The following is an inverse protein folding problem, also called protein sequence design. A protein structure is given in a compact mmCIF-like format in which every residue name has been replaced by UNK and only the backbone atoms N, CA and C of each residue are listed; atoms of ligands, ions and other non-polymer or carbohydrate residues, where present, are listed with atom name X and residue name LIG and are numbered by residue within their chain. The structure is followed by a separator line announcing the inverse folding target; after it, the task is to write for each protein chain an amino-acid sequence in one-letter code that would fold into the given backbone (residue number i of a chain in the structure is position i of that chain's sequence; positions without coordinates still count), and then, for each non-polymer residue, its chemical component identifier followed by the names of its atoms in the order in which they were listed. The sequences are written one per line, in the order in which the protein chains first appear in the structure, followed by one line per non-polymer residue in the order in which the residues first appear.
data_IF_852311236249
#
_entry.id   IF_852311236249
#
_cell.length_a   1.000
_cell.length_b   1.000
_cell.length_c   1.000
_cell.angle_alpha   90.00
_cell.angle_beta   90.00
_cell.angle_gamma   90.00
#
_symmetry.space_group_name_H-M   'P 1'
#
loop_
_entity.id
_entity.type
_entity.pdbx_description
1 polymer ?
#
# COMPACT_ATOMS: atom_id res chain seq x y z
N UNK A 1 4.96 -11.68 -20.51
CA UNK A 1 5.65 -12.96 -19.87
C UNK A 1 4.71 -14.17 -20.16
N UNK A 2 3.44 -14.13 -20.31
CA UNK A 2 2.37 -14.87 -20.35
C UNK A 2 3.18 -15.36 -22.34
N UNK A 3 2.48 -14.52 -23.13
CA UNK A 3 2.78 -14.73 -24.47
C UNK A 3 4.06 -15.17 -24.96
N UNK A 4 5.04 -15.02 -23.97
CA UNK A 4 6.51 -15.88 -24.55
C UNK A 4 6.79 -16.93 -23.49
N UNK A 5 5.32 -17.91 -22.99
CA UNK A 5 5.88 -18.99 -22.66
C UNK A 5 6.02 -19.07 -20.95
N UNK A 6 6.59 -17.75 -21.08
CA UNK A 6 7.19 -17.80 -19.54
C UNK A 6 5.87 -18.31 -18.19
N UNK A 7 5.11 -17.86 -18.05
CA UNK A 7 4.41 -17.87 -16.82
C UNK A 7 2.67 -18.81 -17.90
N UNK A 8 2.25 -19.69 -17.10
CA UNK A 8 1.34 -20.23 -17.12
C UNK A 8 1.06 -21.41 -18.70
N UNK A 9 2.50 -21.64 -19.35
CA UNK A 9 2.95 -22.34 -20.35
C UNK A 9 2.61 -21.53 -21.35
N UNK A 10 1.76 -19.98 -21.58
CA UNK A 10 1.42 -19.59 -22.65
C UNK A 10 0.37 -19.25 -22.59
N UNK A 11 -0.23 -20.00 -21.47
CA UNK A 11 -2.19 -19.77 -21.53
C UNK A 11 -2.67 -18.05 -20.51
N UNK A 12 -3.21 -17.13 -21.30
CA UNK A 12 -3.37 -16.33 -20.72
C UNK A 12 -5.05 -16.69 -20.35
N UNK A 13 -5.66 -15.45 -20.13
CA UNK A 13 -6.90 -15.00 -20.11
C UNK A 13 -7.65 -14.10 -20.46
N UNK A 14 -8.76 -13.15 -20.92
CA UNK A 14 -8.95 -11.86 -21.25
C UNK A 14 -9.35 -11.17 -19.95
N UNK A 15 -9.75 -11.71 -18.74
CA UNK A 15 -9.97 -10.73 -17.81
C UNK A 15 -8.03 -10.42 -17.39
N UNK A 16 -7.19 -10.81 -17.48
CA UNK A 16 -5.73 -10.85 -17.80
C UNK A 16 -5.22 -9.66 -18.32
N UNK A 17 -5.90 -10.13 -19.66
CA UNK A 17 -5.34 -8.88 -20.64
C UNK A 17 -5.96 -7.33 -20.31
N UNK A 18 -7.27 -7.41 -19.49
CA UNK A 18 -7.95 -6.58 -19.84
C UNK A 18 -7.42 -5.36 -18.23
N UNK A 19 -6.99 -4.17 -18.79
CA UNK A 19 -6.74 -2.77 -18.20
C UNK A 19 -7.06 -2.83 -16.90
N UNK A 20 -6.74 -3.18 -15.65
CA UNK A 20 -7.52 -2.63 -14.36
C UNK A 20 -8.31 -3.62 -13.85
N UNK A 21 -8.34 -4.65 -14.46
CA UNK A 21 -8.49 -6.09 -13.59
C UNK A 21 -7.88 -6.76 -13.00
N UNK A 22 -6.80 -6.19 -12.48
CA UNK A 22 -5.92 -7.00 -11.73
C UNK A 22 -6.18 -5.97 -10.38
N UNK A 23 -6.73 -6.34 -9.76
CA UNK A 23 -7.04 -5.23 -8.45
C UNK A 23 -6.01 -5.40 -7.35
N UNK A 24 -6.05 -4.70 -6.46
CA UNK A 24 -5.27 -4.43 -5.48
C UNK A 24 -5.13 -5.36 -4.40
N UNK A 25 -6.06 -5.59 -3.88
CA UNK A 25 -6.75 -6.86 -3.32
C UNK A 25 -5.66 -8.12 -3.46
N UNK A 26 -5.68 -8.26 -4.84
CA UNK A 26 -5.10 -9.62 -5.33
C UNK A 26 -3.52 -9.45 -4.52
N UNK A 27 -3.35 -8.54 -4.98
CA UNK A 27 -1.61 -8.52 -4.62
C UNK A 27 -1.48 -9.10 -2.64
N UNK A 28 -2.76 -8.26 -2.17
CA UNK A 28 -2.64 -8.27 -0.75
C UNK A 28 -2.95 -9.42 -0.36
N UNK A 29 -4.05 -10.48 -0.98
CA UNK A 29 -4.24 -11.79 -0.55
C UNK A 29 -3.26 -12.46 -1.27
N UNK A 30 -2.76 -12.45 -1.96
CA UNK A 30 -1.58 -13.14 -2.47
C UNK A 30 0.29 -13.33 -1.86
N UNK A 31 0.10 -12.21 -1.19
CA UNK A 31 1.20 -12.24 -0.37
C UNK A 31 1.17 -12.21 1.09
N UNK A 32 -0.50 -12.28 1.63
CA UNK A 32 -0.83 -13.14 2.63
C UNK A 32 -0.58 -14.60 2.98
N UNK A 33 -0.44 -15.32 1.51
CA UNK A 33 -0.08 -16.87 1.77
C UNK A 33 1.33 -16.93 2.47
N UNK A 34 1.47 -17.49 3.30
CA UNK A 34 2.38 -18.39 3.98
C UNK A 34 3.69 -18.83 3.20
N UNK A 35 5.05 -18.72 3.58
CA UNK A 35 6.14 -19.38 2.31
C UNK A 35 6.10 -20.28 2.00
N UNK A 36 6.32 -21.20 0.62
CA UNK A 36 5.65 -22.81 0.50
C UNK A 36 4.17 -22.68 0.33
N UNK A 37 3.08 -21.88 0.34
CA UNK A 37 1.86 -22.28 0.47
C UNK A 37 1.28 -20.89 -0.89
N UNK A 38 0.37 -21.69 -1.25
CA UNK A 38 -0.24 -20.74 -3.01
C UNK A 38 -1.78 -20.74 -2.74
N UNK A 39 -2.47 -20.76 -1.73
CA UNK A 39 -3.86 -21.29 -1.84
C UNK A 39 -4.32 -19.87 -2.07
N UNK A 40 -4.54 -18.76 -1.22
CA UNK A 40 -4.90 -17.59 -1.99
C UNK A 40 -4.18 -17.01 -3.14
N UNK A 41 -2.97 -17.09 -3.66
CA UNK A 41 -2.50 -17.03 -4.83
C UNK A 41 -3.39 -17.99 -6.32
N UNK A 42 -3.69 -19.06 -5.54
CA UNK A 42 -4.48 -19.80 -7.12
C UNK A 42 -6.01 -19.52 -6.80
N UNK A 43 -6.60 -19.24 -5.74
CA UNK A 43 -7.72 -18.31 -5.79
C UNK A 43 -8.20 -17.52 -6.58
N UNK A 44 -7.07 -16.44 -6.47
CA UNK A 44 -6.97 -15.17 -7.34
C UNK A 44 -6.64 -15.20 -8.91
N UNK A 45 -5.91 -16.43 -8.87
CA UNK A 45 -5.93 -17.02 -10.29
C UNK A 45 -6.81 -17.68 -11.15
N UNK A 46 -7.52 -18.17 -10.25
CA UNK A 46 -9.13 -18.93 -10.63
C UNK A 46 -9.65 -17.79 -11.15
N UNK A 47 -9.92 -16.60 -10.30
CA UNK A 47 -10.88 -15.78 -10.45
C UNK A 47 -10.44 -14.65 -11.30
N UNK A 48 -9.35 -14.96 -11.61
CA UNK A 48 -8.40 -14.44 -13.37
C UNK A 48 -8.91 -15.52 -14.45
N UNK A 49 -9.45 -16.54 -14.37
CA UNK A 49 -9.28 -17.35 -15.43
C UNK A 49 -8.00 -18.22 -15.57
N UNK A 50 -7.51 -18.94 -14.22
CA UNK A 50 -6.02 -19.50 -15.12
C UNK A 50 -5.91 -20.46 -13.97
N UNK A 51 -7.12 -21.68 -14.52
CA UNK A 51 -7.05 -23.06 -13.40
C UNK A 51 -5.91 -23.69 -13.64
N UNK A 52 -5.35 -23.45 -14.39
CA UNK A 52 -3.92 -24.13 -14.37
C UNK A 52 -2.64 -24.22 -13.75
N UNK A 53 -2.53 -23.23 -13.33
CA UNK A 53 -1.50 -22.49 -12.29
C UNK A 53 -0.36 -23.46 -11.66
N UNK A 54 1.02 -23.93 -12.11
CA UNK A 54 1.54 -24.86 -11.52
C UNK A 54 2.65 -23.89 -10.41
N UNK A 55 3.09 -24.95 -9.38
CA UNK A 55 3.73 -24.21 -8.01
C UNK A 55 4.72 -22.98 -8.54
N UNK A 56 5.49 -23.49 -9.37
CA UNK A 56 6.17 -22.38 -9.78
C UNK A 56 5.81 -20.90 -10.70
N UNK A 57 4.44 -21.31 -11.42
CA UNK A 57 3.83 -19.90 -11.78
C UNK A 57 3.27 -19.02 -10.35
N UNK A 58 2.87 -19.59 -9.38
CA UNK A 58 2.58 -19.12 -8.22
C UNK A 58 3.81 -18.91 -7.40
N UNK A 59 4.56 -18.92 -7.56
CA UNK A 59 6.03 -18.50 -7.10
C UNK A 59 5.98 -16.80 -7.52
N UNK A 60 6.16 -17.62 -9.17
CA UNK A 60 6.55 -16.16 -9.76
C UNK A 60 5.68 -14.98 -9.36
N UNK A 61 4.24 -14.92 -9.34
CA UNK A 61 3.48 -14.14 -9.14
C UNK A 61 3.81 -13.57 -8.10
N UNK A 62 3.84 -14.18 -6.83
CA UNK A 62 3.59 -14.09 -5.72
C UNK A 62 5.47 -12.76 -5.47
N UNK A 63 6.04 -13.18 -6.45
CA UNK A 63 7.43 -12.62 -6.33
C UNK A 63 7.07 -10.85 -7.08
N UNK A 64 6.49 -10.95 -8.20
CA UNK A 64 5.95 -10.17 -9.07
C UNK A 64 5.51 -9.01 -7.96
N UNK A 65 4.38 -9.53 -7.42
CA UNK A 65 3.39 -8.86 -6.32
C UNK A 65 4.69 -8.30 -5.01
N UNK A 66 5.28 -9.05 -4.15
CA UNK A 66 6.48 -8.60 -3.54
C UNK A 66 7.25 -7.61 -4.10
N UNK A 67 7.81 -7.48 -5.35
CA UNK A 67 8.28 -6.84 -5.96
C UNK A 67 7.48 -4.94 -6.17
N UNK A 68 6.76 -5.67 -6.62
CA UNK A 68 5.81 -3.93 -6.27
C UNK A 68 5.24 -3.39 -5.67
N UNK A 69 4.53 -4.33 -4.44
CA UNK A 69 4.14 -3.62 -2.77
C UNK A 69 5.51 -3.37 -2.66
N UNK A 70 6.52 -3.85 -2.40
CA UNK A 70 8.28 -3.12 -1.93
C UNK A 70 8.62 -1.68 -2.64
N UNK A 71 8.43 -1.71 -3.78
CA UNK A 71 8.82 -0.54 -4.61
C UNK A 71 8.16 0.68 -4.40
N UNK A 72 6.79 -0.07 -4.34
CA UNK A 72 5.32 1.19 -3.77
C UNK A 72 5.68 1.62 -2.13
N UNK A 73 6.11 0.87 -0.81
CA UNK A 73 6.31 1.08 -0.34
C UNK A 73 7.63 2.03 0.33
N UNK A 74 8.38 1.62 -0.53
CA UNK A 74 9.71 2.68 -0.37
C UNK A 74 9.72 4.12 -1.06
N UNK A 75 8.68 4.48 -2.00
CA UNK A 75 8.60 5.32 -3.19
C UNK A 75 7.84 6.05 -1.96
N UNK A 76 6.53 5.68 -1.65
CA UNK A 76 5.82 6.86 -0.30
C UNK A 76 6.63 7.00 0.95
N UNK A 77 7.55 5.98 1.19
CA UNK A 77 8.14 6.48 2.65
C UNK A 77 9.17 7.26 2.49
N UNK A 78 9.91 7.22 0.83
CA UNK A 78 10.97 8.61 0.65
C UNK A 78 10.21 9.67 0.76
N UNK A 79 9.22 10.26 0.02
CA UNK A 79 8.14 10.93 0.07
C UNK A 79 8.16 11.45 1.84
N UNK A 80 7.62 10.59 2.98
CA UNK A 80 7.71 10.85 4.36
C UNK A 80 8.73 11.69 4.79
N UNK A 81 9.49 10.29 4.53
CA UNK A 81 11.05 10.84 5.57
C UNK A 81 11.64 11.97 4.89
N UNK A 82 11.14 12.77 3.31
CA UNK A 82 11.60 13.90 3.39
C UNK A 82 11.06 15.00 4.12
N UNK A 83 9.39 14.62 4.32
CA UNK A 83 8.66 15.58 5.34
C UNK A 83 9.07 16.05 6.54
N UNK A 84 9.64 14.77 7.45
CA UNK A 84 9.73 14.17 8.31
C UNK A 84 11.25 15.18 8.55
N UNK A 85 12.08 15.23 7.48
CA UNK A 85 13.64 15.38 8.08
C UNK A 85 13.49 17.18 7.55
N UNK A 86 12.59 17.59 7.37
CA UNK A 86 12.26 18.98 6.92
C UNK A 86 11.39 19.83 8.07
N UNK A 87 11.08 18.65 8.66
CA UNK A 87 10.08 19.52 9.57
C UNK A 87 10.75 19.47 10.76
N UNK A 88 12.16 18.31 11.07
CA UNK A 88 13.04 18.73 12.16
C UNK A 88 12.98 18.60 13.86
N UNK A 89 11.28 17.74 13.83
CA UNK A 89 11.09 17.65 15.23
C UNK A 89 11.25 16.30 15.44
N UNK A 90 12.14 16.19 17.16
CA UNK A 90 12.50 15.20 17.58
C UNK A 90 11.46 13.99 17.51
N UNK A 91 9.83 14.47 17.52
CA UNK A 91 9.19 13.20 17.30
C UNK A 91 7.92 13.62 16.31
N UNK A 92 7.67 12.69 15.47
CA UNK A 92 6.18 12.80 14.50
C UNK A 92 5.64 11.97 14.52
N UNK A 93 4.68 12.17 14.35
CA UNK A 93 3.33 11.36 14.52
C UNK A 93 2.89 11.11 13.06
N UNK A 94 3.00 10.65 11.62
CA UNK A 94 1.99 10.59 10.48
C UNK A 94 0.78 9.94 10.54
N UNK A 95 -0.47 10.31 10.29
CA UNK A 95 -1.61 9.95 9.98
C UNK A 95 -1.69 9.43 8.81
N UNK A 96 -2.13 7.90 8.53
CA UNK A 96 -1.96 7.33 7.55
C UNK A 96 -3.56 6.72 7.26
N UNK A 97 -4.01 6.75 5.78
CA UNK A 97 -5.41 6.69 5.46
C UNK A 97 -5.25 5.42 3.69
N UNK A 98 -5.89 4.32 3.87
CA UNK A 98 -5.82 4.10 2.24
C UNK A 98 -6.10 2.21 2.54
N UNK A 99 -6.52 1.75 1.74
CA UNK A 99 -6.68 0.41 1.30
C UNK A 99 -5.38 -0.45 1.19
N UNK A 100 -4.67 -0.20 0.33
CA UNK A 100 -2.96 -0.45 1.17
C UNK A 100 -2.59 -0.84 2.05
N UNK A 101 -2.46 0.52 2.85
CA UNK A 101 -2.02 0.24 4.01
C UNK A 101 -2.53 -0.40 5.47
N UNK A 102 -3.92 -0.45 5.23
CA UNK A 102 -5.16 -1.21 5.67
C UNK A 102 -4.76 -2.62 5.92
N UNK A 103 -4.68 -3.22 3.93
CA UNK A 103 -5.16 -4.52 4.27
C UNK A 103 -3.50 -5.11 4.01
N UNK A 104 -2.99 -4.83 3.00
CA UNK A 104 -1.58 -5.19 3.15
C UNK A 104 -0.76 -6.35 4.10
N UNK A 105 -0.24 -7.22 3.95
CA UNK A 105 0.02 -7.56 5.22
C UNK A 105 1.40 -7.15 5.44
N UNK A 106 2.49 -6.67 4.49
CA UNK A 106 3.39 -6.67 4.47
C UNK A 106 3.91 -4.92 4.57
N UNK A 107 2.65 -3.93 4.47
CA UNK A 107 3.18 -2.32 3.71
C UNK A 107 3.44 -1.79 4.84
N UNK A 108 3.01 -1.82 5.77
CA UNK A 108 3.05 -0.99 7.15
C UNK A 108 5.12 -1.21 7.58
N UNK A 109 4.76 -2.42 7.54
CA UNK A 109 6.33 -2.86 8.35
C UNK A 109 7.39 -2.71 7.06
N UNK A 110 7.29 -2.28 5.66
CA UNK A 110 8.05 -2.21 4.17
C UNK A 110 8.73 -0.69 4.63
N UNK A 111 7.11 0.59 4.98
CA UNK A 111 7.55 1.57 5.27
C UNK A 111 8.37 2.31 6.56
N UNK A 112 7.85 1.39 7.72
CA UNK A 112 8.51 1.35 8.78
C UNK A 112 9.91 1.46 8.81
N UNK A 113 10.47 0.05 8.01
CA UNK A 113 11.63 -0.35 7.89
C UNK A 113 12.02 1.11 7.19
N UNK A 114 11.97 1.34 5.79
CA UNK A 114 12.17 2.15 4.84
C UNK A 114 12.23 3.62 5.11
N UNK A 115 11.39 4.45 5.95
CA UNK A 115 11.45 5.34 6.76
C UNK A 115 12.75 5.77 7.59
N UNK A 116 12.97 4.61 8.51
CA UNK A 116 13.99 4.52 9.87
C UNK A 116 15.61 4.49 8.80
N UNK A 117 15.49 4.05 7.79
CA UNK A 117 17.07 4.30 6.82
C UNK A 117 17.12 5.74 6.45
N UNK A 118 15.82 6.38 6.32
CA UNK A 118 16.31 7.62 5.82
C UNK A 118 15.96 9.01 6.31
N UNK A 119 15.72 8.99 7.72
CA UNK A 119 15.36 10.02 8.61
C UNK A 119 16.78 10.52 9.07
N UNK A 120 16.74 11.50 10.03
CA UNK A 120 18.31 11.76 10.58
C UNK A 120 18.00 10.66 11.43
N UNK A 121 19.32 10.84 12.01
CA UNK A 121 19.82 10.22 13.64
C UNK A 121 18.74 11.42 14.66
N UNK A 122 18.42 11.38 15.58
CA UNK A 122 17.79 11.62 16.92
C UNK A 122 16.37 11.95 17.04
N UNK A 123 15.44 11.85 15.50
CA UNK A 123 14.33 12.04 15.12
C UNK A 123 13.52 10.34 15.25
N UNK A 124 12.06 10.53 15.89
CA UNK A 124 11.67 9.57 16.18
C UNK A 124 10.16 9.60 15.69
N UNK A 125 9.78 8.49 14.83
CA UNK A 125 8.68 8.25 14.26
C UNK A 125 7.30 7.40 14.38
N UNK A 126 6.12 7.90 14.39
CA UNK A 126 5.37 6.77 14.24
C UNK A 126 4.05 6.44 13.21
N UNK A 127 3.53 5.82 12.77
CA UNK A 127 2.73 5.77 11.74
C UNK A 127 1.66 5.29 11.86
N UNK A 128 0.25 5.93 12.29
CA UNK A 128 -0.72 6.22 12.45
C UNK A 128 -2.13 5.64 11.74
N UNK A 129 -2.90 4.35 11.70
CA UNK A 129 -3.97 4.45 11.09
C UNK A 129 -5.00 5.93 11.18
N UNK A 130 -5.52 6.66 10.35
CA UNK A 130 -6.72 7.08 10.70
C UNK A 130 -7.72 6.22 10.67
N UNK A 131 -8.82 6.11 10.97
CA UNK A 131 -9.89 5.80 10.92
C UNK A 131 -11.25 6.42 10.13
N UNK A 132 -11.40 7.49 10.57
CA UNK A 132 -12.21 8.73 9.63
C UNK A 132 -11.34 9.88 9.75
N UNK A 133 -10.56 10.20 9.37
CA UNK A 133 -9.51 11.10 8.65
C UNK A 133 -10.11 11.94 8.13
N UNK A 134 -10.65 11.63 7.25
CA UNK A 134 -11.85 12.91 6.56
C UNK A 134 -12.59 13.56 6.97
N UNK A 135 -13.74 12.87 7.71
CA UNK A 135 -14.97 13.06 7.99
C UNK A 135 -14.75 14.39 9.58
N UNK A 136 -13.93 13.83 10.48
CA UNK A 136 -13.41 14.24 11.45
C UNK A 136 -12.43 15.87 11.66
N UNK A 137 -11.53 15.48 10.73
CA UNK A 137 -10.56 16.86 9.92
C UNK A 137 -11.37 17.54 9.48
N UNK A 138 -12.14 17.12 8.20
CA UNK A 138 -12.79 18.10 7.71
C UNK A 138 -13.92 19.09 8.35
N UNK A 139 -14.55 18.16 9.79
CA UNK A 139 -15.48 19.25 10.49
C UNK A 139 -14.31 19.71 11.87
N UNK A 140 -13.50 19.62 11.96
CA UNK A 140 -12.21 20.83 12.92
C UNK A 140 -11.75 21.54 12.33
N UNK A 141 -11.65 21.69 11.09
CA UNK A 141 -11.60 22.44 10.07
C UNK A 141 -12.19 23.38 9.86
N UNK A 142 -13.35 23.15 9.65
CA UNK A 142 -14.67 23.69 9.64
C UNK A 142 -15.34 24.93 10.66
N UNK A 143 -15.08 24.24 12.45
CA UNK A 143 -15.65 24.78 13.24
C UNK A 143 -14.07 25.60 13.36
N UNK A 144 -12.75 25.89 13.27
CA UNK A 144 -12.14 26.47 13.34
C UNK A 144 -12.18 27.89 12.46
N UNK A 145 -12.68 27.39 10.95
CA UNK A 145 -12.69 29.01 10.28
C UNK A 145 -14.44 29.35 10.41
N UNK A 146 -15.13 29.38 11.04
CA UNK A 146 -15.92 29.19 11.98
C UNK A 146 -16.50 30.39 13.13
N UNK A 147 -15.17 29.68 13.57
CA UNK A 147 -14.69 31.05 15.10
C UNK A 147 -13.67 32.11 14.20
N UNK A 148 -12.57 31.88 13.47
CA UNK A 148 -12.39 33.07 12.97
C UNK A 148 -13.31 33.63 12.17
N UNK A 149 -13.98 33.60 11.45
CA UNK A 149 -15.19 34.48 10.86
C UNK A 149 -16.41 35.07 11.76
N UNK A 150 -16.53 34.40 13.04
CA UNK A 150 -17.04 34.85 13.87
C UNK A 150 -16.48 36.01 14.91
N UNK A 151 -14.53 36.05 14.91
CA UNK A 151 -13.81 36.65 15.37
C UNK A 151 -13.32 38.03 14.53
N UNK A 152 -13.32 37.74 13.36
CA UNK A 152 -12.85 38.97 12.31
C UNK A 152 -14.56 39.90 11.96
N UNK A 153 -15.48 39.15 11.79
CA UNK A 153 -16.27 39.87 11.23
C UNK A 153 -17.14 41.07 12.45
N UNK A 154 -16.20 40.78 13.89
CA UNK A 154 -16.93 41.75 14.80
C UNK A 154 -15.85 43.00 15.20
N UNK A 155 -15.18 43.36 14.08
CA UNK A 155 -14.68 44.85 13.67
C UNK A 155 -15.56 45.36 12.38
#
# INVERSE_FOLDING_TARGET
MTQAGILFNGQDSEVLNTRGLFFTKYVSEIEADEPGNFTNCRLVLEELGLTNATDGDCANVRYICECVSKRAAHLVSAGIATLINKMDEPTVTVGVDGSVYRFHPKFHNLMVEKISQLIKPGITFDLMLSEDGSGRGAALVAAVACREDILNGKK
#
